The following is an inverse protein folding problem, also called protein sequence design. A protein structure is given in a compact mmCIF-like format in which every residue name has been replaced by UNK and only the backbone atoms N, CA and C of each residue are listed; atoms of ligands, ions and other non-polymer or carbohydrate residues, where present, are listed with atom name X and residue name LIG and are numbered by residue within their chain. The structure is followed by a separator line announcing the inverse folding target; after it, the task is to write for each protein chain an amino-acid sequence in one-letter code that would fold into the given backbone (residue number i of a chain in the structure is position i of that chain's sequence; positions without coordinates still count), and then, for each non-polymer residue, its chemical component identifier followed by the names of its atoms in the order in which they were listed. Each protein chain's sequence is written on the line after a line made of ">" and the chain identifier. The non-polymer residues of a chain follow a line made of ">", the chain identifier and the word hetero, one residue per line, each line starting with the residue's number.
data_IF_854246331405
#
_entry.id   IF_854246331405
#
_cell.length_a   1.000
_cell.length_b   1.000
_cell.length_c   1.000
_cell.angle_alpha   90.00
_cell.angle_beta   90.00
_cell.angle_gamma   90.00
#
_symmetry.space_group_name_H-M   'P 1'
#
loop_
_entity.id
_entity.type
_entity.pdbx_description
1 polymer ?
#
# COMPACT_ATOMS: atom_id res chain seq x y z
N UNK A 1 8.50 21.17 1.82
CA UNK A 1 8.27 20.33 0.64
C UNK A 1 6.90 20.19 1.09
N UNK A 2 6.14 20.76 -0.53
CA UNK A 2 4.71 20.41 -0.24
C UNK A 2 4.16 19.51 -1.12
N UNK A 3 4.41 18.25 -1.33
CA UNK A 3 3.91 17.20 -1.58
C UNK A 3 3.81 16.02 -1.14
N UNK A 4 3.09 15.36 -1.62
CA UNK A 4 1.96 14.49 -0.33
C UNK A 4 1.53 13.32 -1.73
N UNK A 5 1.40 12.15 -0.97
CA UNK A 5 0.73 11.07 -1.57
C UNK A 5 -0.26 10.81 -2.11
N UNK A 6 -0.90 10.64 -3.21
CA UNK A 6 -2.00 10.92 -4.48
C UNK A 6 -2.24 9.09 -4.56
N UNK A 7 -3.43 8.59 -4.60
CA UNK A 7 -3.95 7.57 -5.41
C UNK A 7 -5.23 8.18 -6.14
N UNK A 8 -5.36 7.67 -7.56
CA UNK A 8 -6.80 8.32 -7.72
C UNK A 8 -7.41 7.09 -8.72
N UNK A 9 -8.35 6.47 -8.39
CA UNK A 9 -8.79 5.39 -9.05
C UNK A 9 -10.67 6.24 -10.16
N UNK A 10 -10.83 5.61 -11.04
CA UNK A 10 -11.51 5.87 -11.48
C UNK A 10 -11.74 7.86 -12.00
N UNK A 11 -10.71 8.32 -12.02
CA UNK A 11 -10.79 9.53 -12.06
C UNK A 11 -11.14 10.67 -10.69
N UNK A 12 -11.69 10.29 -9.45
CA UNK A 12 -11.10 10.04 -8.26
C UNK A 12 -10.23 10.34 -7.33
N UNK A 13 -9.89 11.08 -6.52
CA UNK A 13 -8.60 10.94 -5.37
C UNK A 13 -9.63 10.68 -4.80
N UNK A 14 -8.97 9.09 -4.37
CA UNK A 14 -9.37 8.79 -2.49
C UNK A 14 -8.35 8.94 -1.63
N UNK A 15 -7.01 9.10 -2.02
CA UNK A 15 -5.83 9.47 -1.09
C UNK A 15 -5.19 11.11 -1.60
N UNK A 16 -5.00 11.70 -1.04
CA UNK A 16 -4.91 13.13 -1.42
C UNK A 16 -4.82 13.66 0.11
N UNK A 17 -4.02 15.16 -0.15
CA UNK A 17 -4.17 16.29 1.22
C UNK A 17 -5.79 16.40 1.79
N UNK A 18 -6.02 16.21 2.87
CA UNK A 18 -7.17 16.23 3.10
C UNK A 18 -7.79 15.18 2.63
N UNK A 19 -7.41 13.86 2.23
CA UNK A 19 -8.52 13.01 2.01
C UNK A 19 -7.96 11.69 2.66
N UNK A 20 -9.15 10.74 3.63
CA UNK A 20 -8.19 9.71 4.23
C UNK A 20 -7.19 9.33 4.42
N UNK A 21 -6.31 10.36 5.26
CA UNK A 21 -5.47 10.79 6.00
C UNK A 21 -4.48 10.84 5.62
N UNK A 22 -3.84 11.12 4.00
CA UNK A 22 -3.03 10.68 3.30
C UNK A 22 -1.86 11.66 3.82
N UNK A 23 -0.60 10.45 4.30
CA UNK A 23 0.50 10.95 4.87
C UNK A 23 1.91 10.07 5.06
N UNK A 24 2.79 10.00 5.78
CA UNK A 24 4.37 9.41 6.00
C UNK A 24 3.90 8.36 6.05
N UNK A 25 4.71 7.10 5.42
CA UNK A 25 4.44 6.04 5.25
C UNK A 25 3.80 4.95 4.18
N UNK A 26 2.76 4.06 4.18
CA UNK A 26 2.02 3.34 3.05
C UNK A 26 0.59 3.88 3.57
N UNK A 27 0.18 4.57 2.02
CA UNK A 27 -0.96 4.63 1.71
C UNK A 27 -2.05 3.91 0.76
N UNK A 28 -2.63 3.13 1.41
CA UNK A 28 -3.11 2.00 0.69
C UNK A 28 -4.50 2.27 0.67
N UNK A 29 -4.95 1.73 -0.93
CA UNK A 29 -6.64 1.43 -1.27
C UNK A 29 -6.69 0.43 -1.99
N UNK A 30 -8.14 -0.29 -1.30
CA UNK A 30 -8.33 -1.78 -1.78
C UNK A 30 -9.78 -1.41 -3.14
N UNK A 31 -9.75 -2.01 -4.08
CA UNK A 31 -10.65 -1.87 -5.21
C UNK A 31 -10.87 -3.37 -5.28
N UNK A 32 -12.33 -3.18 -5.59
CA UNK A 32 -13.06 -4.32 -5.71
C UNK A 32 -12.96 -4.86 -7.34
N UNK A 33 -13.33 -6.45 -7.48
CA UNK A 33 -13.44 -6.53 -8.76
C UNK A 33 -14.50 -5.88 -9.74
N UNK A 34 -15.26 -5.23 -9.26
CA UNK A 34 -16.69 -3.98 -9.82
C UNK A 34 -15.72 -2.54 -9.75
N UNK A 35 -14.90 -2.50 -9.36
CA UNK A 35 -14.04 -0.96 -9.53
C UNK A 35 -14.35 -0.26 -9.01
N UNK A 36 -15.03 -0.74 -7.68
CA UNK A 36 -16.04 -0.09 -6.61
C UNK A 36 -13.99 0.03 -5.31
N UNK A 37 -13.73 1.07 -4.49
CA UNK A 37 -12.97 1.08 -3.25
C UNK A 37 -13.79 0.87 -2.71
N UNK A 38 -12.98 -0.25 -1.74
CA UNK A 38 -14.03 -0.73 -0.52
C UNK A 38 -13.19 -0.55 0.60
N UNK A 39 -11.76 -0.33 0.41
CA UNK A 39 -11.28 -0.22 1.57
C UNK A 39 -10.24 0.99 0.74
N UNK A 40 -9.48 1.34 2.51
CA UNK A 40 -8.67 2.79 2.77
C UNK A 40 -7.82 2.75 3.76
N UNK A 41 -6.48 3.09 3.81
CA UNK A 41 -5.58 2.93 4.92
C UNK A 41 -4.93 3.57 4.49
N UNK A 42 -3.93 4.63 6.09
CA UNK A 42 -2.85 5.12 6.34
C UNK A 42 -1.98 4.66 7.24
N UNK A 43 -0.52 3.88 7.21
CA UNK A 43 -0.07 3.24 7.98
C UNK A 43 1.38 4.63 7.88
N UNK A 44 1.73 5.04 9.43
CA UNK A 44 3.19 5.28 9.81
C UNK A 44 3.91 4.53 9.96
N UNK A 45 4.24 4.02 9.06
CA UNK A 45 5.76 3.08 9.47
C UNK A 45 6.90 3.46 9.61
N UNK A 46 7.21 4.79 9.66
CA UNK A 46 8.08 5.26 10.71
C UNK A 46 8.07 5.29 12.08
N UNK A 47 6.69 5.94 12.62
CA UNK A 47 6.38 6.33 13.83
C UNK A 47 5.98 4.76 14.72
N UNK A 48 5.56 4.38 14.33
CA UNK A 48 3.96 3.06 14.46
C UNK A 48 4.71 2.13 13.91
N UNK A 49 4.48 0.68 14.57
CA UNK A 49 4.64 -0.52 14.70
C UNK A 49 3.44 -0.60 13.65
N UNK A 50 4.32 -1.87 12.34
CA UNK A 50 3.16 -2.62 10.99
C UNK A 50 2.16 -3.28 11.92
N UNK A 51 2.21 -3.58 12.90
CA UNK A 51 0.78 -4.36 13.15
C UNK A 51 -0.27 -4.25 12.65
N UNK A 52 -1.07 -2.95 12.42
CA UNK A 52 -2.21 -2.51 12.11
C UNK A 52 -2.41 -2.81 10.25
N UNK A 53 -0.71 -2.64 9.87
CA UNK A 53 -0.87 -2.67 8.40
C UNK A 53 -1.20 -4.75 8.16
N UNK A 54 -0.47 -5.06 9.14
CA UNK A 54 -0.62 -6.50 8.93
C UNK A 54 -2.16 -7.16 9.08
N UNK A 55 -2.40 -6.78 10.03
CA UNK A 55 -4.56 -6.93 10.09
C UNK A 55 -5.08 -6.28 8.72
N UNK A 56 -4.83 -5.43 8.48
CA UNK A 56 -5.28 -4.63 7.32
C UNK A 56 -4.93 -5.60 6.27
N UNK A 57 -3.88 -6.30 5.78
CA UNK A 57 -3.94 -7.13 5.07
C UNK A 57 -4.58 -8.50 4.67
N UNK A 58 -3.75 -8.94 5.73
CA UNK A 58 -5.03 -10.55 6.20
C UNK A 58 -6.51 -10.64 6.60
N UNK A 59 -6.94 -9.24 6.13
CA UNK A 59 -8.19 -9.55 6.28
C UNK A 59 -8.43 -8.99 4.57
N UNK A 60 -7.83 -8.98 3.73
CA UNK A 60 -8.13 -9.33 2.52
C UNK A 60 -9.25 -9.94 1.90
N UNK A 61 -10.41 -9.72 1.33
CA UNK A 61 -11.07 -10.97 0.41
C UNK A 61 -9.83 -11.35 -0.86
N UNK A 62 -10.18 -12.43 -1.79
CA UNK A 62 -9.68 -12.72 -2.61
C UNK A 62 -9.83 -11.99 -3.84
N UNK A 63 -9.25 -11.77 -5.21
CA UNK A 63 -9.22 -11.58 -6.04
C UNK A 63 -9.27 -9.84 -5.86
N UNK A 64 -9.54 -9.17 -4.53
CA UNK A 64 -9.17 -7.60 -4.71
C UNK A 64 -8.12 -6.90 -5.36
N UNK A 65 -7.61 -5.82 -6.03
CA UNK A 65 -6.44 -5.37 -5.96
C UNK A 65 -6.66 -4.19 -5.13
N UNK A 66 -4.69 -4.32 -4.73
CA UNK A 66 -4.28 -3.11 -3.77
C UNK A 66 -3.67 -2.44 -4.48
N UNK A 67 -3.47 -1.09 -4.31
CA UNK A 67 -2.91 0.08 -5.05
C UNK A 67 -2.02 0.18 -3.65
N UNK A 68 -0.73 0.72 -3.34
CA UNK A 68 -0.05 1.34 -2.51
C UNK A 68 0.86 2.17 -2.64
N UNK A 69 1.05 3.28 -1.98
CA UNK A 69 2.33 4.39 -2.36
C UNK A 69 2.91 4.32 -1.26
N UNK A 70 4.02 4.67 -0.99
CA UNK A 70 4.97 5.34 -0.12
C UNK A 70 5.33 6.60 0.15
N UNK A 71 5.38 7.58 1.27
CA UNK A 71 5.83 9.16 1.83
C UNK A 71 6.60 9.14 2.88
N UNK A 72 7.61 10.19 2.72
CA UNK A 72 8.82 10.56 3.01
C UNK A 72 9.62 9.42 3.48
N UNK A 73 8.97 8.45 4.57
CA UNK A 73 9.41 7.39 5.10
C UNK A 73 8.75 6.65 5.13
N UNK A 74 8.74 4.65 4.66
CA UNK A 74 8.19 3.90 5.06
C UNK A 74 8.91 2.60 5.32
N UNK A 75 10.07 2.44 5.69
CA UNK A 75 10.58 1.16 5.69
C UNK A 75 11.27 1.30 7.39
N UNK A 76 11.35 2.03 8.44
CA UNK A 76 12.12 1.92 9.24
C UNK A 76 11.24 0.87 10.68
N UNK A 77 9.81 0.63 10.29
CA UNK A 77 9.72 -0.09 11.63
C UNK A 77 8.25 -1.26 10.51
N UNK A 78 8.14 -0.89 9.22
CA UNK A 78 8.12 -2.08 8.24
C UNK A 78 8.15 -3.37 8.60
N UNK A 79 7.56 -4.32 9.63
CA UNK A 79 8.08 -5.64 9.93
C UNK A 79 8.85 -6.43 9.11
N UNK A 80 9.18 -7.48 8.82
CA UNK A 80 9.31 -8.60 7.82
C UNK A 80 8.10 -9.77 7.76
N UNK A 81 7.01 -10.09 8.38
CA UNK A 81 5.55 -9.97 7.92
C UNK A 81 4.99 -9.51 6.99
N UNK A 82 4.92 -7.56 7.41
CA UNK A 82 4.73 -6.78 6.61
C UNK A 82 4.85 -7.07 4.92
N UNK A 83 6.01 -7.94 4.68
CA UNK A 83 6.82 -7.57 3.96
C UNK A 83 6.22 -9.09 2.84
N UNK A 84 6.45 -10.21 4.01
CA UNK A 84 5.80 -11.40 3.43
C UNK A 84 4.49 -11.45 2.66
N UNK A 85 3.54 -10.63 3.57
CA UNK A 85 2.06 -10.39 2.80
C UNK A 85 1.85 -9.31 1.91
N UNK A 86 3.00 -8.37 1.15
CA UNK A 86 2.88 -7.82 0.03
C UNK A 86 3.93 -8.55 -1.11
N UNK A 87 4.57 -9.63 -0.35
CA UNK A 87 5.20 -10.74 -1.90
C UNK A 87 3.76 -11.66 -2.20
N UNK A 88 3.26 -12.02 -0.96
CA UNK A 88 1.94 -12.79 -1.64
C UNK A 88 0.88 -12.41 -2.07
N UNK A 89 0.83 -10.68 -2.03
CA UNK A 89 -0.10 -10.10 -2.70
C UNK A 89 0.91 -9.57 -4.15
N UNK A 90 2.13 -10.34 -4.39
CA UNK A 90 2.99 -9.85 -5.94
C UNK A 90 3.64 -8.92 -6.09
N UNK A 91 4.26 -8.60 -4.64
CA UNK A 91 5.13 -7.44 -5.23
C UNK A 91 6.66 -8.28 -4.85
N UNK A 92 7.41 -7.80 -5.99
CA UNK A 92 8.74 -8.44 -6.59
C UNK A 92 9.71 -7.58 -5.42
N UNK A 93 9.48 -6.05 -5.37
CA UNK A 93 10.67 -5.27 -4.76
C UNK A 93 10.32 -4.97 -3.44
N UNK A 94 9.45 -5.19 -2.53
CA UNK A 94 9.30 -4.98 -0.96
C UNK A 94 10.44 -5.43 -0.21
N UNK A 95 10.76 -6.49 -0.71
CA UNK A 95 11.67 -7.20 0.66
C UNK A 95 13.26 -6.09 0.29
N UNK A 96 13.20 -5.59 -0.88
CA UNK A 96 14.61 -4.70 -0.74
C UNK A 96 14.35 -2.98 -0.26
N UNK A 97 12.87 -2.99 0.21
CA UNK A 97 12.16 -1.39 0.34
C UNK A 97 13.42 -0.59 1.40
N UNK A 98 14.37 0.08 0.93
CA UNK A 98 15.38 0.85 2.04
C UNK A 98 14.51 2.38 2.42
N UNK A 99 15.40 3.24 3.14
CA UNK A 99 14.87 4.03 4.06
C UNK A 99 14.81 5.32 3.08
N UNK A 100 13.27 6.35 2.85
CA UNK A 100 13.06 6.69 1.95
C UNK A 100 12.85 6.55 0.62
N UNK A 101 13.21 4.91 0.17
CA UNK A 101 12.56 4.70 -1.09
C UNK A 101 11.05 5.39 -1.30
N UNK A 102 11.21 5.73 -2.75
CA UNK A 102 9.71 5.83 -3.38
C UNK A 102 9.40 4.32 -3.65
N UNK A 103 8.19 3.88 -3.16
CA UNK A 103 7.73 2.85 -3.75
C UNK A 103 5.73 2.90 -4.27
N UNK A 104 6.02 2.61 -5.28
CA UNK A 104 4.35 2.44 -5.65
C UNK A 104 4.05 0.88 -6.54
N UNK A 105 3.09 0.70 -6.00
CA UNK A 105 2.40 -1.27 -5.97
C UNK A 105 0.88 -1.09 -5.75
N UNK A 106 0.60 -1.82 -6.95
CA UNK A 106 -0.61 -2.74 -7.31
C UNK A 106 -0.25 -4.06 -7.28
N UNK A 107 -1.21 -4.55 -6.85
CA UNK A 107 -1.25 -5.71 -6.29
C UNK A 107 -2.35 -6.93 -6.55
N UNK A 108 -2.48 -8.05 -5.98
CA UNK A 108 -3.80 -8.78 -6.23
C UNK A 108 -3.84 -9.92 -5.10
N UNK A 109 -4.62 -10.20 -3.86
CA UNK A 109 -5.17 -11.29 -3.66
C UNK A 109 -4.96 -12.52 -4.33
N UNK A 110 -4.06 -13.50 -4.69
CA UNK A 110 -4.39 -14.66 -5.19
C UNK A 110 -3.71 -14.75 -6.09
N UNK A 111 -3.00 -13.57 -6.50
CA UNK A 111 -2.10 -13.38 -8.41
C UNK A 111 -1.44 -14.78 -8.25
N UNK A 112 -0.77 -15.70 -9.51
CA UNK A 112 0.01 -16.19 -9.44
C UNK A 112 1.27 -14.93 -10.00
N UNK A 113 2.45 -15.39 -9.40
CA UNK A 113 3.72 -14.86 -10.04
C UNK A 113 3.74 -12.99 -9.13
N UNK A 114 4.40 -12.47 -10.00
CA UNK A 114 4.47 -10.87 -9.84
C UNK A 114 4.00 -9.79 -10.80
N UNK A 115 3.58 -8.80 -9.80
CA UNK A 115 2.53 -7.88 -10.12
C UNK A 115 3.97 -6.63 -11.49
N UNK A 116 2.97 -6.46 -12.86
CA UNK A 116 3.92 -5.81 -13.72
C UNK A 116 3.99 -4.37 -13.04
N UNK A 117 2.95 -4.12 -12.25
CA UNK A 117 2.87 -2.98 -11.95
C UNK A 117 3.76 -2.15 -10.70
N UNK A 118 4.90 -1.97 -10.25
CA UNK A 118 5.64 -1.95 -9.03
C UNK A 118 6.81 -1.61 -9.74
N UNK A 119 6.93 0.06 -9.29
CA UNK A 119 8.31 0.73 -9.08
C UNK A 119 8.26 1.42 -7.61
#
# INVERSE_FOLDING_TARGET
>A
NNDEPKICVDGKYVIAKGINDAGRGLNVVVVSNGKEVIRTGHFDTWKDDSTNLEIFLENLEDNVIIIVVSFDEASLKLSQHSKTLFFDLGSATIQNLKYRDVWVFVGQKGIQGFSPYEE
#
